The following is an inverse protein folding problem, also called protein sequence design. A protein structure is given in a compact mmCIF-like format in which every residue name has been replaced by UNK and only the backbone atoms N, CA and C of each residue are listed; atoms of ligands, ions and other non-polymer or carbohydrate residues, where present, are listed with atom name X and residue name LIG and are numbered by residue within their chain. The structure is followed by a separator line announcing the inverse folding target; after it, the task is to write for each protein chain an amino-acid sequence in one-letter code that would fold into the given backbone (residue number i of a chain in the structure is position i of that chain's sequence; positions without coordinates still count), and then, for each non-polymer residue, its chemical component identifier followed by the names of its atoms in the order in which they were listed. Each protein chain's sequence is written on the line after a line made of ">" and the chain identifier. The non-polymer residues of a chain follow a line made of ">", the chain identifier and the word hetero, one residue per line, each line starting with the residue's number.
data_IF_570875050945
#
_entry.id   IF_570875050945
#
_cell.length_a   1.000
_cell.length_b   1.000
_cell.length_c   1.000
_cell.angle_alpha   90.00
_cell.angle_beta   90.00
_cell.angle_gamma   90.00
#
_symmetry.space_group_name_H-M   'P 1'
#
loop_
_entity.id
_entity.type
_entity.pdbx_description
1 polymer ?
2 non-polymer ?
3 water ?
#
# COMPACT_ATOMS: atom_id res chain seq x y z
N UNK A 22 11.13 -17.64 -9.38
CA UNK A 22 10.05 -17.23 -10.33
C UNK A 22 9.93 -15.72 -10.43
N UNK A 23 9.67 -15.08 -9.28
CA UNK A 23 9.60 -13.64 -9.22
C UNK A 23 10.88 -13.09 -8.54
N UNK A 24 11.73 -12.46 -9.34
CA UNK A 24 12.95 -11.79 -8.88
C UNK A 24 12.66 -10.36 -8.40
N UNK A 25 11.72 -9.70 -9.07
CA UNK A 25 11.47 -8.27 -8.85
C UNK A 25 10.01 -8.03 -8.60
N UNK A 26 9.73 -7.22 -7.58
CA UNK A 26 8.39 -6.72 -7.28
C UNK A 26 8.10 -5.55 -8.24
N UNK A 27 7.08 -5.69 -9.08
CA UNK A 27 6.69 -4.61 -10.00
C UNK A 27 5.30 -4.16 -9.65
N UNK A 28 5.17 -2.90 -9.24
CA UNK A 28 3.88 -2.26 -8.98
C UNK A 28 3.78 -0.97 -9.78
N UNK A 29 2.59 -0.63 -10.20
CA UNK A 29 2.32 0.65 -10.86
C UNK A 29 1.23 1.30 -10.02
N UNK A 30 1.54 2.34 -9.24
CA UNK A 30 0.58 2.94 -8.31
C UNK A 30 0.13 4.23 -8.96
N UNK A 31 -1.16 4.29 -9.28
CA UNK A 31 -1.64 5.42 -10.09
C UNK A 31 -2.75 6.12 -9.34
N UNK A 32 -2.71 7.45 -9.30
CA UNK A 32 -3.72 8.23 -8.60
C UNK A 32 -4.71 8.89 -9.55
N UNK A 33 -5.98 8.83 -9.21
CA UNK A 33 -6.99 9.68 -9.84
C UNK A 33 -6.73 11.14 -9.47
N UNK A 34 -7.42 12.08 -10.14
CA UNK A 34 -7.23 13.48 -9.79
C UNK A 34 -7.64 13.81 -8.36
N UNK A 35 -8.73 13.21 -7.88
CA UNK A 35 -9.21 13.46 -6.53
C UNK A 35 -8.77 12.27 -5.67
N UNK A 36 -7.72 12.49 -4.90
CA UNK A 36 -7.28 11.51 -3.90
C UNK A 36 -7.05 12.25 -2.58
N UNK A 37 -7.22 11.52 -1.48
CA UNK A 37 -6.77 11.94 -0.16
C UNK A 37 -7.22 13.36 0.15
N UNK A 38 -8.51 13.64 -0.06
CA UNK A 38 -8.94 15.02 0.02
C UNK A 38 -9.07 15.50 1.45
N UNK A 39 -8.79 16.78 1.63
CA UNK A 39 -9.02 17.41 2.92
C UNK A 39 -10.52 17.54 3.20
N UNK A 40 -10.89 18.04 4.39
CA UNK A 40 -12.31 18.20 4.67
C UNK A 40 -12.95 19.17 3.71
N UNK A 41 -12.18 20.15 3.20
CA UNK A 41 -12.66 21.09 2.19
C UNK A 41 -12.71 20.48 0.79
N UNK A 42 -12.37 19.20 0.64
CA UNK A 42 -12.42 18.53 -0.65
C UNK A 42 -11.22 18.75 -1.53
N UNK A 43 -10.12 19.27 -0.98
CA UNK A 43 -8.95 19.60 -1.79
C UNK A 43 -8.05 18.35 -1.88
N UNK A 44 -7.75 17.87 -3.11
CA UNK A 44 -6.87 16.69 -3.25
C UNK A 44 -5.49 16.98 -2.70
N UNK A 45 -4.91 15.98 -2.04
CA UNK A 45 -3.59 16.12 -1.42
C UNK A 45 -2.77 14.89 -1.75
N UNK A 46 -1.46 15.07 -1.89
CA UNK A 46 -0.57 13.93 -2.06
C UNK A 46 -0.66 13.02 -0.84
N UNK A 47 -0.29 11.76 -1.03
CA UNK A 47 -0.37 10.77 0.03
C UNK A 47 0.89 9.93 0.04
N UNK A 48 1.36 9.55 1.23
CA UNK A 48 2.43 8.57 1.35
C UNK A 48 1.83 7.19 1.23
N UNK A 49 2.44 6.35 0.40
CA UNK A 49 2.07 4.96 0.31
C UNK A 49 3.29 4.15 0.75
N UNK A 50 3.07 3.23 1.68
CA UNK A 50 4.14 2.38 2.18
C UNK A 50 3.98 0.97 1.59
N UNK A 51 5.09 0.47 1.08
CA UNK A 51 5.16 -0.85 0.48
C UNK A 51 5.99 -1.73 1.41
N UNK A 52 5.46 -2.88 1.80
CA UNK A 52 6.12 -3.79 2.74
C UNK A 52 6.34 -5.14 2.12
N UNK A 53 7.56 -5.64 2.20
CA UNK A 53 7.82 -7.05 1.89
C UNK A 53 7.76 -7.83 3.19
N UNK A 54 6.84 -8.80 3.24
CA UNK A 54 6.48 -9.45 4.51
C UNK A 54 6.74 -10.94 4.54
N UNK A 55 7.27 -11.44 5.65
CA UNK A 55 7.43 -12.88 5.81
C UNK A 55 6.09 -13.60 5.95
N UNK A 56 5.09 -12.91 6.47
CA UNK A 56 3.79 -13.45 6.77
C UNK A 56 2.81 -12.29 6.77
N UNK A 57 1.52 -12.60 6.66
CA UNK A 57 0.48 -11.58 6.54
C UNK A 57 -0.34 -11.33 7.80
N UNK A 58 -0.26 -12.23 8.78
CA UNK A 58 -1.23 -12.19 9.88
C UNK A 58 -1.13 -10.92 10.70
N UNK A 59 0.08 -10.55 11.12
CA UNK A 59 0.26 -9.36 11.92
C UNK A 59 -0.13 -8.08 11.16
N UNK A 60 0.32 -8.01 9.91
CA UNK A 60 -0.03 -6.87 9.04
C UNK A 60 -1.55 -6.73 8.91
N UNK A 61 -2.23 -7.85 8.63
CA UNK A 61 -3.65 -7.81 8.34
C UNK A 61 -4.44 -7.47 9.60
N UNK A 62 -3.93 -7.84 10.78
CA UNK A 62 -4.63 -7.61 12.05
C UNK A 62 -4.38 -6.21 12.59
N UNK A 63 -3.32 -5.56 12.10
CA UNK A 63 -2.98 -4.21 12.60
C UNK A 63 -4.03 -3.21 12.15
N UNK A 64 -4.42 -2.29 13.03
CA UNK A 64 -5.22 -1.15 12.59
C UNK A 64 -4.30 -0.06 12.04
N UNK A 65 -4.91 0.99 11.50
CA UNK A 65 -4.18 2.06 10.88
C UNK A 65 -3.16 2.69 11.85
N UNK A 66 -3.60 2.96 13.08
CA UNK A 66 -2.72 3.58 14.06
C UNK A 66 -1.54 2.67 14.38
N UNK A 67 -1.82 1.38 14.52
CA UNK A 67 -0.81 0.38 14.88
C UNK A 67 0.19 0.18 13.77
N UNK A 68 -0.30 0.20 12.53
CA UNK A 68 0.57 -0.09 11.42
C UNK A 68 1.53 1.07 11.22
N UNK A 69 1.04 2.30 11.37
CA UNK A 69 1.80 3.51 11.06
C UNK A 69 2.50 4.20 12.23
N UNK A 70 1.98 4.06 13.44
CA UNK A 70 2.58 4.74 14.63
C UNK A 70 2.94 3.78 15.77
N UNK A 71 2.57 2.52 15.63
CA UNK A 71 2.72 1.51 16.70
C UNK A 71 4.08 0.83 16.86
N UNK A 72 4.26 0.15 17.99
CA UNK A 72 5.52 -0.54 18.26
C UNK A 72 5.32 -2.06 18.28
N UNK A 73 4.55 -2.56 17.32
CA UNK A 73 4.36 -4.01 17.17
C UNK A 73 5.64 -4.68 16.71
N UNK A 74 6.26 -5.41 17.62
CA UNK A 74 7.50 -6.09 17.35
C UNK A 74 7.29 -7.36 16.53
N UNK A 75 6.11 -8.00 16.66
CA UNK A 75 5.77 -9.09 15.76
C UNK A 75 5.69 -8.53 14.33
N UNK A 76 5.00 -7.39 14.16
CA UNK A 76 4.99 -6.77 12.83
C UNK A 76 6.39 -6.42 12.36
N UNK A 77 7.17 -5.75 13.20
CA UNK A 77 8.56 -5.44 12.86
C UNK A 77 9.34 -6.68 12.44
N UNK A 78 9.13 -7.80 13.15
CA UNK A 78 9.78 -9.07 12.81
C UNK A 78 9.39 -9.61 11.42
N UNK A 79 8.18 -9.27 10.96
CA UNK A 79 7.71 -9.75 9.67
C UNK A 79 8.18 -8.90 8.49
N UNK A 80 8.59 -7.66 8.72
CA UNK A 80 8.94 -6.77 7.63
C UNK A 80 10.39 -6.99 7.22
N UNK A 81 10.60 -7.43 5.99
CA UNK A 81 11.93 -7.64 5.43
C UNK A 81 12.44 -6.33 4.84
N UNK A 82 11.59 -5.61 4.12
CA UNK A 82 11.98 -4.37 3.48
C UNK A 82 10.74 -3.52 3.37
N UNK A 83 10.93 -2.22 3.33
CA UNK A 83 9.83 -1.27 3.24
C UNK A 83 10.26 -0.08 2.41
N UNK A 84 9.35 0.46 1.61
CA UNK A 84 9.62 1.68 0.86
C UNK A 84 8.48 2.64 1.07
N UNK A 85 8.76 3.92 1.24
CA UNK A 85 7.72 4.96 1.30
C UNK A 85 7.77 5.77 0.03
N UNK A 86 6.66 5.88 -0.67
CA UNK A 86 6.59 6.71 -1.87
C UNK A 86 5.55 7.79 -1.68
N UNK A 87 5.68 8.86 -2.47
CA UNK A 87 4.84 10.05 -2.34
C UNK A 87 4.07 10.20 -3.63
N UNK A 88 2.76 9.98 -3.56
CA UNK A 88 1.90 9.96 -4.74
C UNK A 88 1.15 11.28 -4.85
N UNK A 89 1.39 12.00 -5.94
CA UNK A 89 0.63 13.24 -6.20
C UNK A 89 -0.76 12.94 -6.76
N UNK A 90 -1.73 13.83 -6.51
CA UNK A 90 -3.02 13.70 -7.19
C UNK A 90 -2.77 13.69 -8.71
N UNK A 91 -3.42 12.76 -9.41
CA UNK A 91 -3.29 12.61 -10.83
C UNK A 91 -1.95 12.02 -11.28
N UNK A 92 -1.10 11.65 -10.33
CA UNK A 92 0.24 11.17 -10.59
C UNK A 92 0.37 9.66 -10.55
N UNK A 93 1.59 9.18 -10.68
CA UNK A 93 1.86 7.74 -10.62
C UNK A 93 3.26 7.49 -10.10
N UNK A 94 3.45 6.31 -9.52
CA UNK A 94 4.74 5.86 -9.02
C UNK A 94 4.97 4.43 -9.49
N UNK A 95 6.12 4.17 -10.08
CA UNK A 95 6.52 2.82 -10.47
C UNK A 95 7.41 2.27 -9.37
N UNK A 96 7.08 1.08 -8.85
CA UNK A 96 7.93 0.38 -7.90
C UNK A 96 8.53 -0.82 -8.62
N UNK A 97 9.86 -0.90 -8.70
CA UNK A 97 10.56 -2.03 -9.31
C UNK A 97 11.68 -2.39 -8.35
N UNK A 98 11.34 -3.21 -7.38
CA UNK A 98 12.14 -3.45 -6.18
C UNK A 98 12.53 -4.93 -6.13
N UNK A 99 13.78 -5.27 -5.77
CA UNK A 99 14.10 -6.71 -5.62
C UNK A 99 13.13 -7.34 -4.64
N UNK A 100 12.55 -8.49 -5.00
CA UNK A 100 11.61 -9.16 -4.12
C UNK A 100 12.39 -10.21 -3.33
N UNK A 101 12.47 -10.07 -2.02
CA UNK A 101 13.19 -11.08 -1.26
C UNK A 101 12.55 -12.43 -1.39
N UNK A 102 13.37 -13.47 -1.46
CA UNK A 102 12.81 -14.81 -1.58
C UNK A 102 11.94 -15.24 -0.39
N UNK A 103 12.14 -14.60 0.78
CA UNK A 103 11.32 -14.90 1.97
C UNK A 103 10.05 -14.04 2.05
N UNK A 104 9.85 -13.16 1.10
CA UNK A 104 8.67 -12.27 1.10
C UNK A 104 7.48 -13.03 0.54
N UNK A 105 6.74 -13.66 1.42
CA UNK A 105 5.55 -14.41 0.99
C UNK A 105 4.39 -13.45 0.63
N UNK A 106 4.42 -12.24 1.15
CA UNK A 106 3.36 -11.24 0.90
C UNK A 106 3.96 -9.87 0.69
N UNK A 107 3.29 -9.07 -0.11
CA UNK A 107 3.60 -7.66 -0.25
C UNK A 107 2.39 -6.89 0.22
N UNK A 108 2.57 -6.03 1.22
CA UNK A 108 1.50 -5.16 1.69
C UNK A 108 1.69 -3.78 1.10
N UNK A 109 0.59 -3.10 0.80
CA UNK A 109 0.64 -1.73 0.31
C UNK A 109 -0.39 -0.96 1.11
N UNK A 110 0.02 0.06 1.85
CA UNK A 110 -0.92 0.78 2.71
C UNK A 110 -0.73 2.28 2.51
N UNK A 111 -1.82 3.00 2.32
CA UNK A 111 -1.75 4.43 2.12
C UNK A 111 -2.03 5.17 3.44
N UNK A 112 -1.20 6.18 3.72
CA UNK A 112 -1.34 6.98 4.93
C UNK A 112 -2.38 8.07 4.73
N UNK A 113 -3.59 7.66 4.39
CA UNK A 113 -4.68 8.61 4.10
C UNK A 113 -5.00 9.44 5.33
N UNK A 114 -5.43 10.66 5.07
CA UNK A 114 -5.94 11.54 6.11
C UNK A 114 -7.19 10.95 6.78
N UNK A 115 -8.02 10.32 5.93
CA UNK A 115 -9.36 9.83 6.26
C UNK A 115 -9.49 8.33 5.85
N UNK A 116 -8.72 7.42 6.50
CA UNK A 116 -8.87 6.02 6.05
C UNK A 116 -10.26 5.50 6.44
N UNK A 117 -10.81 4.62 5.60
CA UNK A 117 -12.08 3.99 5.93
C UNK A 117 -11.74 2.71 6.68
N UNK A 118 -11.66 2.82 8.00
CA UNK A 118 -11.25 1.68 8.79
C UNK A 118 -12.33 0.61 8.84
N UNK A 119 -13.60 1.00 8.73
CA UNK A 119 -14.69 0.03 8.72
C UNK A 119 -14.70 -0.86 7.47
N UNK A 120 -14.37 -0.27 6.32
CA UNK A 120 -14.38 -1.04 5.07
C UNK A 120 -13.02 -1.62 4.75
N UNK A 121 -11.94 -1.16 5.43
CA UNK A 121 -10.60 -1.67 5.25
C UNK A 121 -10.11 -1.48 3.81
N UNK A 122 -10.34 -0.28 3.26
CA UNK A 122 -10.04 0.01 1.86
C UNK A 122 -8.77 0.86 1.67
N UNK A 123 -7.97 0.97 2.72
CA UNK A 123 -6.76 1.81 2.73
C UNK A 123 -5.49 1.04 2.51
N UNK A 124 -5.62 -0.27 2.29
CA UNK A 124 -4.47 -1.15 2.10
C UNK A 124 -4.91 -2.34 1.26
N UNK A 125 -3.91 -2.97 0.62
CA UNK A 125 -4.11 -4.23 -0.09
C UNK A 125 -2.92 -5.12 0.26
N UNK A 126 -3.08 -6.41 0.10
CA UNK A 126 -2.00 -7.37 0.32
C UNK A 126 -2.01 -8.33 -0.84
N UNK A 127 -0.82 -8.61 -1.35
CA UNK A 127 -0.67 -9.54 -2.44
C UNK A 127 0.22 -10.70 -2.06
N UNK A 128 -0.25 -11.92 -2.30
CA UNK A 128 0.62 -13.07 -2.16
C UNK A 128 1.57 -13.11 -3.34
N UNK A 129 2.61 -13.94 -3.23
CA UNK A 129 3.57 -14.11 -4.33
C UNK A 129 2.91 -14.52 -5.65
N UNK A 130 1.88 -15.40 -5.53
CA UNK A 130 1.13 -15.93 -6.68
C UNK A 130 0.25 -14.88 -7.33
N UNK A 131 0.26 -13.67 -6.78
CA UNK A 131 -0.48 -12.57 -7.40
C UNK A 131 0.42 -11.61 -8.16
N UNK A 132 1.73 -11.80 -8.06
CA UNK A 132 2.68 -10.97 -8.78
C UNK A 132 3.03 -11.59 -10.12
N UNK A 133 3.57 -10.77 -11.02
CA UNK A 133 4.01 -11.24 -12.32
C UNK A 133 5.49 -10.88 -12.48
N UNK A 134 6.25 -11.74 -13.19
CA UNK A 134 7.69 -11.51 -13.25
C UNK A 134 8.11 -10.26 -14.03
N UNK A 135 7.35 -9.89 -15.04
CA UNK A 135 7.79 -8.82 -15.94
C UNK A 135 6.69 -7.83 -16.29
N UNK A 136 5.62 -7.86 -15.51
CA UNK A 136 4.46 -6.98 -15.70
C UNK A 136 4.09 -6.46 -14.31
N UNK A 137 3.72 -5.17 -14.20
CA UNK A 137 3.35 -4.69 -12.87
C UNK A 137 1.91 -4.99 -12.51
N UNK A 138 1.65 -5.08 -11.23
CA UNK A 138 0.29 -5.01 -10.74
C UNK A 138 -0.09 -3.54 -10.57
N UNK A 139 -1.25 -3.18 -11.08
CA UNK A 139 -1.74 -1.82 -11.01
C UNK A 139 -2.57 -1.62 -9.77
N UNK A 140 -2.23 -0.61 -8.99
CA UNK A 140 -2.97 -0.22 -7.81
C UNK A 140 -3.47 1.19 -8.05
N UNK A 141 -4.80 1.34 -8.07
CA UNK A 141 -5.47 2.63 -8.24
C UNK A 141 -5.67 3.29 -6.87
N UNK A 142 -5.32 4.57 -6.77
CA UNK A 142 -5.67 5.36 -5.60
C UNK A 142 -6.79 6.30 -6.05
N UNK A 143 -7.94 6.24 -5.39
CA UNK A 143 -9.07 7.06 -5.77
C UNK A 143 -9.73 7.49 -4.47
N UNK A 144 -9.89 8.80 -4.26
CA UNK A 144 -10.44 9.27 -2.99
C UNK A 144 -9.57 8.74 -1.86
N UNK A 145 -10.19 8.05 -0.91
CA UNK A 145 -9.47 7.49 0.23
C UNK A 145 -9.38 5.98 0.13
N UNK A 146 -9.30 5.45 -1.10
CA UNK A 146 -9.21 4.01 -1.29
C UNK A 146 -8.07 3.56 -2.19
N UNK A 147 -7.64 2.31 -1.98
CA UNK A 147 -6.70 1.58 -2.87
C UNK A 147 -7.42 0.42 -3.48
N UNK A 148 -7.22 0.21 -4.78
CA UNK A 148 -7.85 -0.93 -5.46
C UNK A 148 -6.85 -1.57 -6.40
N UNK A 149 -6.70 -2.89 -6.32
CA UNK A 149 -5.92 -3.63 -7.31
C UNK A 149 -6.76 -3.76 -8.59
N UNK A 150 -6.24 -3.35 -9.73
CA UNK A 150 -6.91 -3.34 -11.05
C UNK A 150 -6.17 -4.02 -12.21
N UNK A 151 -6.91 -4.60 -13.18
CA UNK A 151 -6.19 -5.16 -14.34
C UNK A 151 -5.51 -4.09 -15.20
#
# INVERSE_FOLDING_TARGET
>A
GGLTQRVADGTVSATKSLFYRQIKTLHLDIRAREAINTSAAGIPLSVVVRIYQLKDNRSFDSADYQALFTGDNEILAGDIIAQKDVWLQPGGSVAVDMPLDDAAKFTGVAAMFLEPDQKKNTWRVVLGRDELEPDTPRLIEVSGNTLTLLPVKDK
#
